data_IF_381992590295
#
_entry.id   IF_381992590295
#
_cell.length_a   1.000
_cell.length_b   1.000
_cell.length_c   1.000
_cell.angle_alpha   90.00
_cell.angle_beta   90.00
_cell.angle_gamma   90.00
#
_symmetry.space_group_name_H-M   'P 1'
#
loop_
_entity.id
_entity.type
_entity.pdbx_description
1 polymer ?
#
# COMPACT_ATOMS: atom_id res chain seq x y z
N UNK A 1 -20.56 -3.07 -4.92
CA UNK A 1 -20.40 -2.98 -3.31
C UNK A 1 -20.29 -3.96 -1.99
N UNK A 2 -20.54 -5.41 -2.21
CA UNK A 2 -20.84 -6.03 -1.46
C UNK A 2 -18.75 -6.19 -1.14
N UNK A 3 -18.13 -6.46 -1.78
CA UNK A 3 -16.85 -7.07 -1.94
C UNK A 3 -15.53 -5.59 -0.88
N UNK A 4 -16.23 -4.78 -1.10
CA UNK A 4 -15.82 -3.74 0.34
C UNK A 4 -16.16 -4.18 1.68
N UNK A 5 -16.57 -4.44 2.25
CA UNK A 5 -17.25 -5.03 2.83
C UNK A 5 -16.60 -6.15 3.77
N UNK A 6 -16.45 -7.15 3.20
CA UNK A 6 -15.94 -8.31 2.64
C UNK A 6 -14.23 -8.43 3.48
N UNK A 7 -13.45 -6.94 3.11
CA UNK A 7 -12.50 -6.55 3.06
C UNK A 7 -12.42 -6.21 4.43
N UNK A 8 -13.53 -5.11 4.63
CA UNK A 8 -13.37 -4.29 6.57
C UNK A 8 -13.61 -5.52 7.24
N UNK A 9 -14.21 -6.47 7.31
CA UNK A 9 -14.68 -7.63 8.01
C UNK A 9 -13.47 -8.83 8.20
N UNK A 10 -13.16 -9.14 7.29
CA UNK A 10 -11.47 -9.42 7.42
C UNK A 10 -10.23 -8.31 8.17
N UNK A 11 -10.49 -7.71 7.74
CA UNK A 11 -9.61 -6.25 8.68
C UNK A 11 -10.03 -6.57 10.16
N UNK A 12 -11.20 -6.25 10.22
CA UNK A 12 -11.57 -6.49 11.93
C UNK A 12 -11.14 -7.84 12.32
N UNK A 13 -11.60 -9.12 12.05
CA UNK A 13 -11.33 -9.95 12.62
C UNK A 13 -9.27 -10.28 12.84
N UNK A 14 -8.74 -9.53 12.10
CA UNK A 14 -7.41 -9.67 12.07
C UNK A 14 -6.96 -8.76 13.04
N UNK A 15 -7.72 -7.40 13.22
CA UNK A 15 -7.85 -6.47 14.27
C UNK A 15 -8.12 -7.11 15.61
N UNK A 16 -9.31 -8.12 15.66
CA UNK A 16 -9.31 -8.42 17.16
C UNK A 16 -8.40 -9.46 17.53
N UNK A 17 -7.85 -10.03 16.44
CA UNK A 17 -6.74 -10.88 17.17
C UNK A 17 -5.56 -10.46 17.72
N UNK A 18 -5.53 -9.34 16.65
CA UNK A 18 -4.30 -8.92 17.63
C UNK A 18 -4.34 -8.13 19.06
N UNK A 19 -5.66 -7.46 19.32
CA UNK A 19 -5.94 -7.27 21.01
C UNK A 19 -5.97 -8.01 21.97
N UNK A 20 -6.06 -9.90 21.01
CA UNK A 20 -6.35 -10.46 22.22
C UNK A 20 -5.37 -10.57 23.49
N UNK A 21 -5.16 -10.64 24.85
CA UNK A 21 -4.47 -10.56 25.89
C UNK A 21 -3.42 -12.13 25.81
N UNK A 22 -3.73 -12.79 24.77
CA UNK A 22 -2.83 -14.31 24.25
C UNK A 22 -0.96 -13.45 23.86
N UNK A 23 -0.38 -14.81 23.53
CA UNK A 23 1.02 -14.25 23.17
C UNK A 23 0.96 -13.71 22.27
N UNK A 24 2.19 -12.70 21.78
CA UNK A 24 2.64 -12.43 20.68
C UNK A 24 2.75 -13.40 19.55
N UNK A 25 3.11 -14.50 19.57
CA UNK A 25 3.30 -15.91 18.79
C UNK A 25 2.20 -15.88 17.99
N UNK A 26 1.06 -16.86 19.25
CA UNK A 26 0.25 -17.14 19.14
C UNK A 26 -0.90 -16.73 17.80
N UNK A 27 -0.94 -15.28 18.73
CA UNK A 27 -1.43 -14.13 17.98
C UNK A 27 -0.92 -14.09 16.30
N UNK A 28 0.24 -14.08 15.85
CA UNK A 28 0.63 -13.80 14.43
C UNK A 28 0.73 -15.32 13.69
N UNK A 29 0.59 -16.32 14.56
CA UNK A 29 0.77 -17.85 13.65
C UNK A 29 -1.14 -17.74 13.66
N UNK A 30 -2.16 -17.17 14.13
CA UNK A 30 -3.63 -17.22 13.82
C UNK A 30 -3.58 -16.50 12.67
N UNK A 31 -3.46 -15.25 12.49
CA UNK A 31 -3.50 -14.66 11.48
C UNK A 31 -2.73 -15.28 10.44
N UNK A 32 -1.36 -15.70 10.31
CA UNK A 32 -0.47 -16.31 9.29
C UNK A 32 -1.57 -17.51 8.64
N UNK A 33 -1.99 -18.14 9.87
CA UNK A 33 -2.82 -19.14 9.33
C UNK A 33 -4.50 -18.75 8.60
N UNK A 34 -4.72 -17.45 8.54
CA UNK A 34 -6.05 -17.20 7.95
C UNK A 34 -5.18 -16.59 6.69
N UNK A 35 -4.30 -15.90 7.02
CA UNK A 35 -3.78 -15.82 5.49
C UNK A 35 -3.53 -16.64 4.52
N UNK A 36 -3.04 -17.61 4.91
CA UNK A 36 -2.87 -18.70 3.54
C UNK A 36 -3.89 -19.37 3.40
N UNK A 37 -5.18 -19.69 4.29
CA UNK A 37 -6.47 -20.37 4.16
C UNK A 37 -7.03 -19.13 2.89
N UNK A 38 -7.07 -17.83 3.13
CA UNK A 38 -7.51 -16.93 2.17
C UNK A 38 -6.99 -17.09 0.78
N UNK A 39 -6.08 -17.18 1.12
CA UNK A 39 -4.34 -17.16 -0.28
C UNK A 39 -5.18 -18.53 -0.79
N UNK A 40 -5.20 -19.34 -0.37
CA UNK A 40 -5.51 -21.00 -1.09
C UNK A 40 -7.04 -21.21 -1.49
N UNK A 41 -7.96 -20.48 -0.67
CA UNK A 41 -9.49 -20.40 -1.12
C UNK A 41 -9.63 -19.63 -2.21
N UNK A 42 -8.60 -18.36 -2.32
CA UNK A 42 -8.65 -17.45 -3.53
C UNK A 42 -7.70 -17.94 -5.00
N UNK A 43 -6.81 -19.06 -4.81
CA UNK A 43 -6.27 -19.79 -5.56
C UNK A 43 -7.44 -20.87 -5.91
N UNK A 44 -7.76 -21.48 -5.26
CA UNK A 44 -8.74 -22.70 -5.72
C UNK A 44 -10.15 -22.05 -7.00
N UNK A 45 -10.76 -20.70 -5.98
CA UNK A 45 -11.83 -20.02 -6.88
C UNK A 45 -11.48 -19.42 -7.90
N UNK A 46 -10.02 -19.28 -8.05
CA UNK A 46 -9.55 -18.56 -9.28
C UNK A 46 -9.81 -19.89 -11.10
N UNK A 47 -9.83 -20.54 -10.45
CA UNK A 47 -10.61 -21.83 -11.51
C UNK A 47 -12.02 -21.59 -12.13
N UNK A 48 -12.32 -21.06 -11.09
CA UNK A 48 -14.43 -21.16 -11.48
C UNK A 48 -14.55 -19.76 -11.90
N UNK A 49 -13.80 -18.37 -10.90
CA UNK A 49 -13.97 -17.29 -11.26
C UNK A 49 -12.86 -16.37 -11.66
N UNK A 50 -12.47 -16.01 -12.64
CA UNK A 50 -10.98 -15.11 -12.87
C UNK A 50 -10.95 -14.20 -12.31
N UNK A 51 -9.60 -14.13 -11.52
CA UNK A 51 -9.23 -13.15 -10.82
C UNK A 51 -9.58 -11.66 -12.00
N UNK A 52 -10.41 -10.93 -11.19
CA UNK A 52 -10.95 -9.51 -12.18
C UNK A 52 -10.58 -8.28 -11.04
N UNK A 53 -9.64 -7.38 -11.27
CA UNK A 53 -9.78 -5.98 -10.47
C UNK A 53 -10.98 -5.24 -10.74
N UNK A 54 -11.24 -4.90 -12.27
CA UNK A 54 -12.78 -4.23 -12.53
C UNK A 54 -13.76 -4.23 -11.70
N UNK A 55 -14.17 -5.56 -11.63
CA UNK A 55 -15.47 -5.93 -11.29
C UNK A 55 -15.04 -6.86 -9.58
N UNK A 56 -13.70 -6.60 -8.78
CA UNK A 56 -13.91 -7.03 -7.36
C UNK A 56 -14.21 -8.24 -7.63
N UNK A 57 -13.90 -9.21 -8.08
CA UNK A 57 -14.06 -10.18 -8.14
C UNK A 57 -14.15 -10.71 -6.79
N UNK A 58 -14.69 -11.93 -6.27
CA UNK A 58 -14.52 -12.64 -5.07
C UNK A 58 -13.24 -13.50 -4.46
N UNK A 59 -12.75 -13.79 -5.68
CA UNK A 59 -11.47 -14.30 -5.71
C UNK A 59 -10.02 -13.47 -5.64
N UNK A 60 -10.04 -11.94 -6.36
CA UNK A 60 -9.04 -10.93 -6.03
C UNK A 60 -9.49 -10.57 -4.89
N UNK A 61 -10.53 -10.13 -3.88
CA UNK A 61 -11.04 -10.32 -2.53
C UNK A 61 -10.01 -10.75 -1.62
N UNK A 62 -10.36 -12.01 -1.97
CA UNK A 62 -10.02 -13.19 -0.55
C UNK A 62 -7.54 -13.29 -1.14
N UNK A 63 -7.56 -13.34 -2.17
CA UNK A 63 -6.12 -12.93 -2.36
C UNK A 63 -5.34 -11.68 -2.08
N UNK A 64 -5.91 -10.83 -1.93
CA UNK A 64 -5.52 -9.42 -1.97
C UNK A 64 -5.85 -9.07 -0.19
N UNK A 65 -6.81 -10.02 0.76
CA UNK A 65 -7.13 -10.13 2.05
C UNK A 65 -5.76 -10.86 2.82
N UNK A 66 -5.96 -12.15 1.81
CA UNK A 66 -4.71 -13.46 2.28
C UNK A 66 -3.56 -12.58 2.20
N UNK A 67 -2.60 -11.86 1.49
CA UNK A 67 -1.52 -10.84 1.34
C UNK A 67 -1.36 -10.42 2.30
N UNK A 68 -2.82 -9.31 2.15
CA UNK A 68 -2.52 -8.36 3.23
C UNK A 68 -2.68 -8.29 4.77
N UNK A 69 -3.07 -10.05 5.31
CA UNK A 69 -2.71 -10.39 6.49
C UNK A 69 -1.54 -11.08 6.64
N UNK A 70 -0.92 -11.39 5.32
CA UNK A 70 0.63 -12.13 6.02
C UNK A 70 1.60 -10.76 6.00
N UNK A 71 1.71 -9.48 4.85
CA UNK A 71 2.15 -8.66 5.38
C UNK A 71 2.33 -8.06 6.60
N UNK A 72 0.93 -7.76 7.11
CA UNK A 72 0.41 -7.78 8.28
C UNK A 72 1.28 -8.39 9.69
N UNK A 73 1.79 -9.91 9.56
CA UNK A 73 2.10 -10.66 10.03
C UNK A 73 3.64 -10.46 10.03
N UNK A 74 4.02 -10.05 9.03
CA UNK A 74 5.80 -9.36 8.44
C UNK A 74 5.77 -8.64 8.91
N UNK A 75 5.46 -7.40 9.17
CA UNK A 75 5.39 -6.11 9.53
C UNK A 75 5.04 -5.93 11.23
N UNK A 76 4.79 -6.55 11.82
CA UNK A 76 4.22 -6.98 13.79
C UNK A 76 5.48 -8.01 13.82
N UNK A 77 5.99 -9.13 13.51
CA UNK A 77 7.09 -9.42 13.64
C UNK A 77 8.37 -8.59 13.62
N UNK A 78 8.64 -8.04 12.14
CA UNK A 78 9.94 -7.03 12.47
C UNK A 78 10.08 -5.71 13.50
N UNK A 79 8.75 -5.30 13.72
CA UNK A 79 8.20 -4.26 14.35
C UNK A 79 8.54 -4.26 15.94
N UNK A 80 7.39 -5.39 16.36
CA UNK A 80 7.46 -5.53 17.48
C UNK A 80 8.20 -6.78 18.58
N UNK A 81 8.40 -7.70 17.49
CA UNK A 81 9.57 -8.98 17.57
C UNK A 81 11.00 -8.42 17.61
N UNK A 82 11.32 -8.13 16.48
CA UNK A 82 12.71 -7.84 16.16
C UNK A 82 12.98 -6.36 16.35
N UNK A 83 11.98 -5.29 16.92
CA UNK A 83 12.16 -4.23 17.56
C UNK A 83 13.04 -2.82 16.28
N UNK A 84 12.81 -3.21 15.34
CA UNK A 84 13.27 -2.67 14.39
C UNK A 84 12.70 -1.36 13.99
N UNK A 85 12.20 -0.44 15.13
CA UNK A 85 11.58 0.54 15.12
C UNK A 85 11.71 1.86 13.73
N UNK A 86 13.06 1.74 13.49
CA UNK A 86 13.54 2.70 12.32
C UNK A 86 13.14 2.58 11.27
N UNK A 87 12.86 1.47 10.88
CA UNK A 87 12.25 1.08 9.66
C UNK A 87 10.66 1.64 9.54
N UNK A 88 10.13 1.64 10.60
CA UNK A 88 8.78 1.83 10.38
C UNK A 88 8.69 3.27 10.42
N UNK A 89 9.88 4.15 10.56
CA UNK A 89 9.55 5.63 10.57
C UNK A 89 8.78 6.25 9.19
N UNK A 90 9.41 5.65 8.03
CA UNK A 90 8.82 6.77 6.79
C UNK A 90 6.87 5.64 7.09
N UNK A 91 6.50 4.69 6.93
CA UNK A 91 5.17 4.25 7.04
C UNK A 91 4.14 4.95 8.57
N UNK A 92 5.19 5.61 9.36
CA UNK A 92 4.42 6.19 10.89
C UNK A 92 3.92 7.52 10.17
N UNK A 93 5.34 8.01 9.43
CA UNK A 93 5.37 9.57 8.52
C UNK A 93 3.68 9.51 7.63
N UNK A 94 3.46 8.31 6.92
CA UNK A 94 1.83 8.45 5.94
C UNK A 94 1.21 8.51 7.13
N UNK A 95 1.26 7.53 7.76
CA UNK A 95 0.29 7.28 8.12
C UNK A 95 -0.38 8.20 9.34
N UNK A 96 0.57 8.98 9.29
CA UNK A 96 -0.34 10.11 10.12
C UNK A 96 -1.23 11.39 9.47
N UNK A 97 -1.17 11.47 8.16
CA UNK A 97 -2.33 12.24 7.38
C UNK A 97 -2.44 11.31 5.92
N UNK A 98 -2.99 10.38 6.28
CA UNK A 98 -2.84 9.14 4.94
C UNK A 98 -3.98 9.57 3.94
N UNK A 99 -5.36 10.20 4.68
CA UNK A 99 -6.37 10.90 3.29
C UNK A 99 -5.26 12.89 2.74
N UNK A 100 -4.73 13.10 3.04
CA UNK A 100 -4.14 14.18 3.06
C UNK A 100 -3.10 13.85 1.84
N UNK A 101 -2.36 13.15 2.39
CA UNK A 101 -1.62 12.69 0.81
C UNK A 101 -1.78 12.17 -0.20
N UNK A 102 -3.37 11.00 -0.23
CA UNK A 102 -3.83 10.57 -0.72
C UNK A 102 -4.34 11.67 -2.15
N UNK A 103 -4.84 12.49 -1.52
CA UNK A 103 -5.17 13.92 -2.36
C UNK A 103 -4.53 14.75 -2.86
N UNK A 104 -3.49 15.01 -1.98
CA UNK A 104 -1.86 15.54 -2.92
C UNK A 104 -1.40 14.89 -4.23
N UNK A 105 -1.48 13.57 -3.41
CA UNK A 105 -0.69 12.91 -4.72
C UNK A 105 -1.47 12.64 -6.05
N UNK A 106 -2.91 12.83 -6.09
CA UNK A 106 -3.63 12.67 -6.78
C UNK A 106 -3.54 14.07 -7.93
N UNK A 107 -4.05 15.23 -6.46
CA UNK A 107 -3.51 16.41 -7.60
C UNK A 107 -2.56 16.46 -8.47
N UNK A 108 -1.24 16.06 -7.49
CA UNK A 108 0.25 16.26 -7.82
C UNK A 108 0.18 15.37 -9.24
N UNK A 109 -0.01 14.29 -9.45
CA UNK A 109 -0.70 13.61 -10.47
C UNK A 109 -0.56 14.24 -11.60
N UNK A 110 -2.16 13.99 -11.63
CA UNK A 110 -2.67 14.78 -12.35
C UNK A 110 -1.97 16.49 -12.80
N UNK A 111 -2.07 17.33 -12.04
CA UNK A 111 -0.90 18.68 -12.52
C UNK A 111 0.16 18.37 -13.27
N UNK A 112 1.10 17.04 -13.44
CA UNK A 112 2.28 16.89 -13.66
C UNK A 112 1.31 16.04 -15.09
N UNK A 113 0.86 15.79 -15.19
CA UNK A 113 0.15 15.21 -17.19
C UNK A 113 -0.40 16.42 -17.49
N UNK A 114 -1.05 17.57 -17.08
CA UNK A 114 -2.09 18.52 -17.31
C UNK A 114 -0.88 19.59 -17.83
N UNK A 115 -0.08 20.03 -17.30
CA UNK A 115 1.21 20.73 -17.74
C UNK A 115 1.77 20.67 -18.48
N UNK A 116 1.55 20.68 -20.00
CA UNK A 116 2.27 20.71 -21.08
C UNK A 116 3.76 21.51 -21.26
N UNK A 117 4.50 21.32 -21.44
CA UNK A 117 6.15 22.17 -21.62
C UNK A 117 6.53 21.93 -23.17
N UNK A 118 5.88 22.50 -24.14
CA UNK A 118 6.21 22.10 -25.56
C UNK A 118 4.88 21.18 -25.93
N UNK A 119 5.15 20.27 -26.54
CA UNK A 119 4.52 19.33 -27.24
C UNK A 119 3.96 17.88 -26.32
N UNK A 120 4.70 17.65 -25.45
CA UNK A 120 4.95 16.83 -24.35
C UNK A 120 4.25 17.37 -22.70
N UNK A 121 4.19 15.96 -22.08
CA UNK A 121 2.99 16.34 -20.84
C UNK A 121 4.45 16.79 -19.75
N UNK A 122 4.75 16.95 -18.61
CA UNK A 122 5.50 17.22 -17.71
C UNK A 122 6.25 16.04 -17.56
N UNK A 123 4.79 15.18 -17.12
CA UNK A 123 5.11 13.75 -15.94
C UNK A 123 6.01 13.06 -17.86
N UNK A 124 5.45 13.29 -18.87
CA UNK A 124 6.08 12.13 -20.32
C UNK A 124 8.22 13.17 -20.28
N UNK A 125 8.25 14.34 -19.94
CA UNK A 125 9.57 14.53 -20.26
C UNK A 125 9.95 13.96 -19.42
N UNK A 126 9.53 14.07 -17.79
CA UNK A 126 10.58 13.54 -16.36
C UNK A 126 11.06 12.30 -16.88
N UNK A 127 9.52 11.35 -17.16
CA UNK A 127 10.08 10.05 -17.75
C UNK A 127 10.97 9.45 -18.73
N UNK A 128 11.01 10.60 -19.88
CA UNK A 128 11.95 10.42 -21.28
C UNK A 128 13.33 11.05 -20.74
N UNK A 129 13.77 11.78 -19.78
CA UNK A 129 14.84 11.88 -19.28
C UNK A 129 15.50 10.88 -18.47
N UNK A 130 14.51 10.49 -17.52
CA UNK A 130 14.71 8.97 -16.78
C UNK A 130 15.20 7.88 -18.06
N UNK A 131 14.78 7.82 -19.07
CA UNK A 131 14.92 6.92 -19.71
C UNK A 131 16.09 7.02 -20.90
N UNK A 132 16.26 8.29 -21.28
CA UNK A 132 17.80 8.50 -21.86
C UNK A 132 18.90 8.12 -20.81
N UNK A 133 18.88 8.04 -19.98
CA UNK A 133 20.10 7.82 -18.63
C UNK A 133 19.93 5.85 -18.51
N UNK A 134 18.36 5.24 -18.62
CA UNK A 134 18.26 4.06 -18.41
C UNK A 134 18.69 2.87 -19.55
N UNK A 135 18.93 1.90 -19.82
CA UNK A 135 18.83 1.23 -20.92
C UNK A 135 17.33 0.37 -20.74
N UNK A 136 16.85 -0.01 -19.76
CA UNK A 136 15.68 -0.28 -19.23
C UNK A 136 13.65 0.60 -18.94
N UNK A 137 13.28 0.12 -19.76
CA UNK A 137 11.98 1.01 -19.68
C UNK A 137 11.62 0.96 -18.06
N UNK A 138 11.19 -0.61 -17.47
CA UNK A 138 10.48 -0.89 -16.07
C UNK A 138 11.61 -0.10 -15.24
N UNK A 139 12.80 -0.27 -15.52
CA UNK A 139 14.21 0.37 -14.40
C UNK A 139 13.50 1.82 -14.70
N UNK A 140 13.47 2.60 -15.13
CA UNK A 140 13.18 3.82 -15.78
C UNK A 140 11.68 4.10 -14.77
N UNK A 141 10.47 2.98 -15.29
CA UNK A 141 9.04 3.24 -14.53
C UNK A 141 9.39 2.99 -13.21
N UNK A 142 9.88 2.75 -12.68
CA UNK A 142 10.55 2.38 -11.15
C UNK A 142 10.91 3.33 -10.49
N UNK A 143 12.32 4.01 -10.86
CA UNK A 143 12.76 4.93 -10.27
C UNK A 143 11.65 6.24 -10.74
N UNK A 144 11.21 6.43 -11.52
CA UNK A 144 10.18 7.22 -11.53
C UNK A 144 9.22 7.64 -10.74
N UNK A 145 8.73 5.97 -10.37
CA UNK A 145 7.91 5.60 -8.68
C UNK A 145 8.24 6.05 -8.00
N UNK A 146 9.51 5.37 -7.82
CA UNK A 146 10.76 6.10 -6.33
C UNK A 146 10.87 7.49 -5.69
N UNK A 147 10.95 8.34 -7.14
CA UNK A 147 11.27 9.84 -7.03
C UNK A 147 10.07 10.60 -6.73
N UNK A 148 8.78 10.00 -7.23
CA UNK A 148 7.09 10.46 -6.85
C UNK A 148 6.90 10.03 -5.59
N UNK A 149 7.12 9.09 -5.23
CA UNK A 149 6.85 8.33 -3.66
C UNK A 149 7.69 9.38 -2.50
N UNK A 150 9.30 9.27 -3.22
CA UNK A 150 10.51 10.61 -2.25
C UNK A 150 9.05 12.10 -1.77
N UNK A 151 9.11 12.28 -3.04
CA UNK A 151 8.61 13.53 -3.53
C UNK A 151 7.44 13.67 -2.45
N UNK A 152 6.56 12.66 -2.70
CA UNK A 152 5.34 12.89 -1.65
C UNK A 152 5.49 12.61 0.18
N UNK A 153 6.85 12.24 -0.21
CA UNK A 153 7.23 11.91 1.62
C UNK A 153 7.46 13.07 1.94
N UNK A 154 8.50 13.85 0.99
CA UNK A 154 9.18 15.27 2.05
C UNK A 154 8.11 16.00 2.04
N UNK A 155 7.32 16.02 1.36
CA UNK A 155 5.39 17.20 2.10
C UNK A 155 5.41 16.93 2.72
N UNK A 156 4.97 15.09 3.15
CA UNK A 156 3.87 15.03 4.67
C UNK A 156 5.10 14.84 5.83
N UNK A 157 6.40 14.58 5.29
CA UNK A 157 7.51 15.27 6.42
C UNK A 157 7.56 16.41 6.94
N UNK A 158 7.42 17.19 6.30
CA UNK A 158 7.28 18.45 6.54
C UNK A 158 5.98 18.83 7.27
N UNK A 159 5.12 18.32 7.12
CA UNK A 159 3.95 18.79 8.02
C UNK A 159 3.86 17.96 9.07
N UNK A 160 4.52 16.59 8.77
CA UNK A 160 5.12 15.86 10.59
C UNK A 160 5.42 16.65 11.70
N UNK A 161 6.74 17.29 10.96
CA UNK A 161 7.76 17.94 11.89
C UNK A 161 7.37 19.15 12.11
N UNK A 162 6.05 19.89 11.85
CA UNK A 162 4.88 20.65 11.95
C UNK A 162 3.48 20.90 13.30
N UNK A 163 4.08 18.89 13.34
CA UNK A 163 2.86 18.39 14.21
C UNK A 163 1.44 19.42 13.58
N UNK A 164 1.40 19.34 12.20
CA UNK A 164 -0.08 19.57 11.59
C UNK A 164 -0.70 17.71 11.24
N UNK A 165 -1.31 17.43 11.89
CA UNK A 165 -2.32 16.65 11.78
C UNK A 165 -3.83 17.01 11.50
N UNK A 166 -3.87 16.70 10.29
CA UNK A 166 -5.33 17.15 9.18
C UNK A 166 -6.33 16.04 10.08
N UNK A 167 -6.92 15.81 10.74
CA UNK A 167 -8.05 14.90 10.86
C UNK A 167 -9.17 15.73 10.19
N UNK A 168 -9.57 14.67 8.96
CA UNK A 168 -11.21 14.54 8.54
C UNK A 168 -12.25 13.90 9.05
#
# INVERSE_FOLDING_TARGET
QMCIRDRVIIGYFCGNILREKTEIHHRLLQISILGIALLFAGWLLSYGCPLNKKVWSPTFVLVTCGFASLLLVFLTWLIDIRKKQKWGYPFHVFGTNPLFIYIVAGVLATLLEVITVGESSLQEKIYTSIWSVLPDAHLASLIYALLFIGFNYLIVWGLYKKQLFIKI
#
